data_IF_833180420276
#
_entry.id   IF_833180420276
#
_cell.length_a   1.000
_cell.length_b   1.000
_cell.length_c   1.000
_cell.angle_alpha   90.00
_cell.angle_beta   90.00
_cell.angle_gamma   90.00
#
_symmetry.space_group_name_H-M   'P 1'
#
loop_
_entity.id
_entity.type
_entity.pdbx_description
1 polymer ?
#
# COMPACT_ATOMS: atom_id res chain seq x y z
N UNK A 1 -10.90 13.77 -7.11
CA UNK A 1 -10.08 12.44 -8.23
C UNK A 1 -8.49 13.18 -8.83
N UNK A 2 -7.78 12.29 -8.58
CA UNK A 2 -6.26 12.58 -9.35
C UNK A 2 -5.71 11.12 -9.75
N UNK A 3 -4.85 11.59 -10.87
CA UNK A 3 -4.50 10.35 -12.11
C UNK A 3 -2.99 10.23 -12.01
N UNK A 4 -2.71 8.93 -11.84
CA UNK A 4 -1.15 9.09 -11.60
C UNK A 4 -0.87 7.68 -12.55
N UNK A 5 -0.57 7.99 -13.63
CA UNK A 5 -0.10 6.88 -15.31
C UNK A 5 1.59 6.97 -15.34
N UNK A 6 2.49 6.18 -14.89
CA UNK A 6 3.72 6.41 -15.38
C UNK A 6 3.81 4.90 -15.67
N UNK A 7 5.31 4.86 -16.44
CA UNK A 7 6.02 3.51 -16.64
C UNK A 7 6.84 3.32 -15.38
N UNK A 8 7.14 4.06 -14.45
CA UNK A 8 8.18 3.49 -13.43
C UNK A 8 7.85 3.66 -11.97
N UNK A 9 7.52 4.93 -11.84
CA UNK A 9 7.21 5.02 -10.46
C UNK A 9 5.89 6.30 -10.35
N UNK A 10 4.59 6.34 -9.92
CA UNK A 10 3.31 6.54 -9.53
C UNK A 10 3.68 7.89 -8.89
N UNK A 11 3.21 8.14 -7.77
CA UNK A 11 3.34 8.84 -7.05
C UNK A 11 4.59 8.77 -6.02
N UNK A 12 5.18 9.37 -6.01
CA UNK A 12 6.61 9.53 -5.36
C UNK A 12 6.84 10.84 -4.22
N UNK A 13 6.75 9.83 -2.81
CA UNK A 13 7.32 11.16 -1.94
C UNK A 13 8.46 10.72 -1.12
N UNK A 14 9.48 12.04 -1.16
CA UNK A 14 10.72 11.60 -0.60
C UNK A 14 11.13 12.68 0.47
N UNK A 15 10.60 13.04 0.88
CA UNK A 15 10.70 14.32 2.19
C UNK A 15 9.48 14.16 2.91
N UNK A 16 9.39 15.12 3.99
CA UNK A 16 8.10 15.05 5.32
C UNK A 16 7.21 16.13 4.72
N UNK A 17 6.49 15.74 3.69
CA UNK A 17 5.54 16.60 2.95
C UNK A 17 4.10 15.64 3.67
N UNK A 18 3.14 16.69 3.82
CA UNK A 18 1.67 16.32 4.17
C UNK A 18 1.21 15.87 2.51
N UNK A 19 0.43 14.96 2.51
CA UNK A 19 0.10 14.53 1.05
C UNK A 19 -1.18 13.80 1.63
N UNK A 20 -2.66 14.58 1.37
CA UNK A 20 -3.85 13.89 1.12
C UNK A 20 -4.17 14.28 0.03
N UNK A 21 -5.25 12.97 -0.59
CA UNK A 21 -5.90 12.37 -1.34
C UNK A 21 -7.13 12.04 -0.95
N UNK A 22 -8.01 12.10 -1.90
CA UNK A 22 -9.71 11.50 -2.09
C UNK A 22 -9.89 11.58 -3.71
N UNK A 23 -10.19 10.24 -4.14
CA UNK A 23 -10.29 9.28 -4.98
C UNK A 23 -9.02 9.25 -5.67
N UNK A 24 -7.95 8.29 -5.35
CA UNK A 24 -6.86 8.36 -6.18
C UNK A 24 -7.06 7.43 -7.09
N UNK A 25 -6.20 7.38 -8.68
CA UNK A 25 -5.94 6.58 -9.62
C UNK A 25 -4.87 6.63 -10.37
N UNK A 26 -3.77 5.48 -9.34
CA UNK A 26 -2.67 5.48 -9.71
C UNK A 26 -2.54 3.73 -10.62
N UNK A 27 -1.88 3.77 -11.59
CA UNK A 27 -1.62 2.67 -12.45
C UNK A 27 -0.33 2.63 -13.22
N UNK A 28 -0.12 1.81 -14.17
CA UNK A 28 0.54 1.01 -14.98
C UNK A 28 2.12 1.19 -14.64
N UNK A 29 2.62 1.63 -13.05
CA UNK A 29 3.82 1.89 -12.83
C UNK A 29 4.44 0.12 -12.52
N UNK A 30 5.75 0.16 -13.04
CA UNK A 30 6.94 -0.92 -13.10
C UNK A 30 7.34 -1.21 -11.88
N UNK A 31 7.26 -0.26 -10.94
CA UNK A 31 8.55 0.11 -9.67
C UNK A 31 6.97 -0.49 -8.66
N UNK A 32 6.33 1.20 -8.43
CA UNK A 32 5.26 1.38 -7.10
C UNK A 32 4.57 2.07 -7.79
N UNK A 33 3.00 1.91 -7.76
CA UNK A 33 2.18 3.26 -8.05
C UNK A 33 2.61 4.34 -7.27
N UNK A 34 2.27 3.74 -5.73
CA UNK A 34 2.57 4.99 -4.50
C UNK A 34 4.01 4.25 -4.08
N UNK A 35 4.71 5.35 -3.62
CA UNK A 35 6.18 5.36 -3.43
C UNK A 35 6.24 6.21 -2.28
N UNK A 36 6.47 5.90 -0.55
CA UNK A 36 7.20 6.93 0.47
C UNK A 36 8.75 6.16 0.36
N UNK A 37 9.36 6.87 0.45
CA UNK A 37 10.84 6.94 0.86
C UNK A 37 11.56 6.90 2.24
N UNK A 38 12.45 5.95 2.48
CA UNK A 38 13.36 5.66 3.84
C UNK A 38 13.23 6.76 4.28
N UNK A 39 13.97 7.67 4.28
CA UNK A 39 14.47 8.92 4.98
C UNK A 39 13.30 10.15 5.35
N UNK A 40 11.96 9.52 4.62
CA UNK A 40 10.75 10.61 5.08
C UNK A 40 10.42 10.67 6.46
N UNK A 41 9.51 11.67 6.61
CA UNK A 41 8.48 11.59 7.75
C UNK A 41 7.37 12.09 7.57
N UNK A 42 7.05 11.55 5.98
CA UNK A 42 5.90 11.99 5.22
C UNK A 42 4.56 11.47 5.75
N UNK A 43 3.40 12.46 6.22
CA UNK A 43 2.04 12.12 6.44
C UNK A 43 1.15 12.00 5.12
N UNK A 44 0.90 10.53 4.97
CA UNK A 44 -0.22 10.04 3.83
C UNK A 44 -1.51 10.17 4.50
N UNK A 45 -2.18 10.69 3.44
CA UNK A 45 -3.74 10.16 3.77
C UNK A 45 -4.59 10.30 2.33
N UNK A 46 -5.20 8.90 2.07
CA UNK A 46 -5.55 8.60 0.86
C UNK A 46 -7.07 7.82 1.05
N UNK A 47 -8.18 8.58 0.45
CA UNK A 47 -9.48 8.01 0.69
C UNK A 47 -9.74 7.95 -0.51
N UNK A 48 -10.22 6.73 -0.49
CA UNK A 48 -11.03 6.32 -1.80
C UNK A 48 -10.07 6.04 -2.98
N UNK A 49 -10.76 5.52 -4.00
CA UNK A 49 -10.38 5.49 -5.42
C UNK A 49 -9.02 3.99 -5.18
N UNK A 50 -8.68 3.89 -6.22
CA UNK A 50 -7.93 2.71 -7.17
C UNK A 50 -6.09 2.64 -6.98
N UNK A 51 -5.43 1.72 -6.30
CA UNK A 51 -4.25 1.33 -6.69
C UNK A 51 -4.14 0.04 -7.57
N UNK A 52 -3.64 0.19 -8.70
CA UNK A 52 -3.56 -0.73 -9.62
C UNK A 52 -2.94 -1.34 -10.56
N UNK A 53 -2.98 -2.65 -11.33
CA UNK A 53 -1.83 -2.94 -12.65
C UNK A 53 -0.29 -2.77 -12.21
N UNK A 54 -0.21 -2.99 -11.22
CA UNK A 54 1.35 -2.63 -11.27
C UNK A 54 1.98 -3.55 -12.00
N UNK A 55 3.48 -3.50 -12.81
CA UNK A 55 3.92 -4.22 -13.54
C UNK A 55 2.96 -4.62 -14.86
N UNK A 56 2.05 -4.25 -15.82
CA UNK A 56 1.60 -5.00 -16.67
C UNK A 56 2.15 -5.77 -17.99
N UNK A 57 3.25 -4.91 -18.25
CA UNK A 57 4.35 -5.21 -19.11
C UNK A 57 5.25 -6.42 -18.91
N UNK A 58 5.80 -5.55 -17.22
CA UNK A 58 6.90 -6.88 -17.04
C UNK A 58 7.66 -6.62 -15.23
N UNK A 59 7.28 -7.66 -14.98
CA UNK A 59 7.75 -7.54 -13.53
C UNK A 59 9.30 -8.29 -12.95
N UNK A 60 10.50 -7.45 -13.03
CA UNK A 60 11.85 -8.03 -13.22
C UNK A 60 12.10 -8.74 -11.87
N UNK A 61 11.55 -7.94 -10.75
CA UNK A 61 11.32 -7.78 -8.98
C UNK A 61 10.81 -8.22 -8.39
N UNK A 62 9.52 -9.34 -7.97
CA UNK A 62 8.46 -9.05 -7.23
C UNK A 62 8.60 -9.44 -5.57
N UNK A 63 9.97 -9.32 -5.46
CA UNK A 63 10.54 -8.76 -4.00
C UNK A 63 10.36 -7.62 -3.55
N UNK A 64 10.93 -6.39 -4.85
CA UNK A 64 11.16 -5.10 -4.26
C UNK A 64 10.00 -3.90 -5.32
N UNK A 65 9.59 -4.65 -6.41
CA UNK A 65 8.83 -3.75 -7.76
C UNK A 65 7.63 -4.13 -7.78
N UNK A 66 6.83 -3.78 -8.61
CA UNK A 66 5.49 -4.27 -8.96
C UNK A 66 4.47 -3.99 -8.14
N UNK A 67 4.77 -3.21 -7.15
CA UNK A 67 3.40 -3.11 -5.70
C UNK A 67 2.58 -1.87 -6.54
N UNK A 68 1.53 -1.98 -5.45
CA UNK A 68 0.46 -0.85 -5.41
C UNK A 68 1.19 0.16 -4.74
N UNK A 69 1.49 0.30 -3.49
CA UNK A 69 1.63 0.90 -2.44
C UNK A 69 2.99 0.38 -1.36
N UNK A 70 4.25 1.47 -1.73
CA UNK A 70 5.33 1.21 -0.33
C UNK A 70 5.45 2.27 0.08
N UNK A 71 5.47 1.96 1.57
CA UNK A 71 5.51 2.94 2.52
C UNK A 71 6.92 2.33 3.42
N UNK A 72 8.23 3.35 3.54
CA UNK A 72 9.16 2.88 3.90
C UNK A 72 9.62 3.36 5.48
N UNK A 73 8.76 5.16 5.50
CA UNK A 73 8.79 5.71 6.71
C UNK A 73 7.73 6.29 7.05
N UNK A 74 7.62 7.16 7.88
CA UNK A 74 6.05 7.99 8.30
C UNK A 74 4.91 7.49 9.09
N UNK A 75 4.06 8.70 8.54
CA UNK A 75 2.78 7.82 9.04
C UNK A 75 1.40 7.29 7.99
N UNK A 76 0.57 6.82 7.77
CA UNK A 76 -0.12 7.09 6.76
C UNK A 76 -1.64 6.11 7.14
N UNK A 77 -2.64 6.74 6.06
CA UNK A 77 -4.05 6.39 6.65
C UNK A 77 -4.54 5.75 4.96
N UNK A 78 -4.88 4.49 4.90
CA UNK A 78 -5.59 4.56 3.76
C UNK A 78 -6.71 4.43 3.73
N UNK A 79 -8.39 4.77 3.69
CA UNK A 79 -9.79 4.68 3.78
C UNK A 79 -10.46 4.14 2.72
N UNK A 80 -11.07 3.28 2.08
CA UNK A 80 -12.08 2.81 1.52
C UNK A 80 -11.19 2.42 -0.03
N UNK A 81 -10.07 2.46 0.27
CA UNK A 81 -9.05 2.58 -0.97
C UNK A 81 -9.12 0.83 -2.03
N UNK A 82 -9.36 1.01 -3.02
CA UNK A 82 -9.34 -0.74 -3.69
C UNK A 82 -7.91 -0.86 -4.04
N UNK A 83 -7.01 -1.52 -3.60
CA UNK A 83 -6.00 -2.12 -3.99
C UNK A 83 -5.83 -3.83 -4.76
N UNK A 84 -5.32 -3.35 -6.22
CA UNK A 84 -5.68 -4.77 -6.86
C UNK A 84 -4.64 -5.45 -8.35
N UNK A 85 -4.62 -6.27 -8.51
CA UNK A 85 -3.48 -6.39 -9.69
C UNK A 85 -2.37 -5.50 -9.83
N UNK A 86 -1.62 -5.89 -9.04
CA UNK A 86 -0.45 -5.58 -8.87
C UNK A 86 0.25 -6.83 -8.81
N UNK A 87 1.43 -6.90 -9.51
CA UNK A 87 2.13 -8.42 -9.55
C UNK A 87 2.96 -8.67 -8.83
N UNK A 88 3.52 -7.34 -7.33
CA UNK A 88 4.29 -7.61 -6.49
C UNK A 88 3.05 -7.35 -5.21
N UNK A 89 3.40 -6.73 -3.77
CA UNK A 89 2.64 -6.65 -2.75
C UNK A 89 1.54 -5.50 -3.44
N UNK A 90 0.69 -5.44 -3.18
CA UNK A 90 -0.84 -4.67 -3.00
C UNK A 90 -0.70 -3.38 -1.98
N UNK A 91 -0.03 -3.70 -0.73
CA UNK A 91 0.30 -2.99 0.50
C UNK A 91 1.76 -3.30 0.96
N UNK A 92 3.01 -2.66 0.88
CA UNK A 92 3.56 -2.96 1.91
C UNK A 92 4.44 -1.71 2.85
N UNK A 93 4.41 -2.40 4.01
CA UNK A 93 4.99 -1.70 4.98
C UNK A 93 5.95 -2.24 5.19
N UNK A 94 7.32 -1.56 4.85
CA UNK A 94 8.66 -1.92 4.92
C UNK A 94 10.00 -2.70 6.21
N UNK A 95 9.38 -1.58 7.25
CA UNK A 95 10.43 -1.56 8.57
C UNK A 95 9.68 -0.82 9.59
N UNK A 96 10.00 -0.54 10.50
CA UNK A 96 9.03 -0.42 11.99
C UNK A 96 9.74 1.16 11.86
N UNK A 97 9.65 1.95 11.05
CA UNK A 97 10.15 3.42 10.77
C UNK A 97 8.93 4.04 10.73
N UNK A 98 7.85 3.24 9.94
CA UNK A 98 6.25 3.68 9.90
C UNK A 98 5.51 2.68 10.95
N UNK A 99 4.70 4.08 11.52
CA UNK A 99 4.46 4.09 12.64
C UNK A 99 2.68 4.81 12.96
N UNK A 100 1.64 4.26 13.25
CA UNK A 100 0.80 5.22 13.81
C UNK A 100 0.31 5.24 12.21
N UNK A 101 -0.04 3.96 11.60
CA UNK A 101 -0.80 4.61 10.30
C UNK A 101 -2.02 3.34 10.32
N UNK A 102 -2.82 3.20 9.88
CA UNK A 102 -4.48 2.71 9.46
C UNK A 102 -4.82 2.16 8.15
N UNK A 103 -4.96 1.31 7.87
CA UNK A 103 -5.67 0.40 6.64
C UNK A 103 -7.02 0.09 6.98
N UNK A 104 -7.92 0.83 6.67
CA UNK A 104 -9.31 0.88 6.99
C UNK A 104 -10.36 0.67 6.06
N UNK A 105 -11.60 -0.16 5.99
CA UNK A 105 -12.66 -0.24 4.99
C UNK A 105 -11.99 -0.49 3.35
N UNK A 106 -10.72 -0.95 3.25
CA UNK A 106 -9.82 -1.54 1.57
C UNK A 106 -10.86 -2.93 1.63
N UNK A 107 -10.37 -2.37 -0.39
CA UNK A 107 -10.35 -3.85 -0.88
C UNK A 107 -9.41 -4.29 -1.62
N UNK A 108 -8.74 -5.21 -1.44
CA UNK A 108 -7.21 -6.01 -1.79
C UNK A 108 -7.41 -7.05 -2.20
N UNK A 109 -7.36 -7.29 -3.58
CA UNK A 109 -7.51 -8.59 -4.60
C UNK A 109 -6.41 -8.62 -5.75
N UNK A 110 -6.58 -9.73 -6.12
CA UNK A 110 -5.33 -10.46 -7.22
C UNK A 110 -4.34 -9.50 -7.80
N UNK A 111 -3.60 -9.27 -6.21
CA UNK A 111 -2.53 -9.11 -5.90
C UNK A 111 -1.34 -9.87 -5.87
N UNK A 112 -0.15 -9.65 -6.22
CA UNK A 112 0.96 -11.49 -5.86
C UNK A 112 0.79 -11.48 -4.16
N UNK A 113 0.92 -10.50 -3.49
CA UNK A 113 0.68 -10.54 -1.78
C UNK A 113 0.03 -9.16 -1.81
N UNK A 114 -1.40 -9.67 -1.26
CA UNK A 114 -2.03 -8.60 -0.86
C UNK A 114 -1.36 -7.39 0.38
N UNK A 115 -1.19 -8.10 1.41
CA UNK A 115 -0.12 -7.15 2.53
C UNK A 115 1.04 -8.06 3.15
N UNK A 116 1.74 -7.04 2.76
CA UNK A 116 3.53 -6.98 3.33
C UNK A 116 3.55 -6.32 4.63
N UNK A 117 3.22 -6.29 6.14
CA UNK A 117 3.38 -5.17 6.64
C UNK A 117 4.15 -5.75 8.25
N UNK A 118 5.22 -5.01 8.45
CA UNK A 118 6.48 -4.81 9.31
C UNK A 118 6.35 -3.09 9.91
N UNK A 119 5.89 -2.87 10.83
CA UNK A 119 5.63 -1.45 11.11
C UNK A 119 5.07 -1.76 12.75
N UNK A 120 4.79 -0.16 13.25
CA UNK A 120 4.43 -0.12 15.00
C UNK A 120 3.03 0.99 14.98
N UNK A 121 2.67 0.39 15.86
CA UNK A 121 0.99 1.12 16.76
C UNK A 121 -0.22 1.64 15.19
N UNK A 122 -0.66 0.17 14.66
CA UNK A 122 -1.28 0.14 13.60
C UNK A 122 -2.66 -0.58 13.66
N UNK A 123 -3.57 -0.04 12.83
CA UNK A 123 -5.32 -0.19 12.86
C UNK A 123 -5.03 -0.91 10.95
N UNK A 124 -5.82 -2.44 11.35
CA UNK A 124 -6.15 -3.25 9.97
C UNK A 124 -7.81 -3.46 10.25
N UNK A 125 -8.56 -2.69 9.79
CA UNK A 125 -10.06 -2.92 9.76
C UNK A 125 -10.73 -3.06 9.03
N UNK A 126 -11.76 -3.68 8.73
CA UNK A 126 -13.02 -4.20 8.15
C UNK A 126 -12.37 -4.10 6.78
N UNK A 127 -11.31 -4.76 6.06
CA UNK A 127 -11.07 -4.94 5.13
C UNK A 127 -11.42 -5.93 3.94
N UNK A 128 -11.20 -6.09 2.96
CA UNK A 128 -12.00 -7.08 2.13
C UNK A 128 -10.89 -7.46 1.62
N UNK A 129 -10.64 -8.88 1.73
CA UNK A 129 -9.42 -9.79 1.03
C UNK A 129 -9.82 -10.80 -0.02
N UNK A 130 -9.63 -11.07 -1.38
CA UNK A 130 -9.85 -11.91 -1.94
C UNK A 130 -8.41 -12.73 -2.87
N UNK A 131 -8.49 -13.95 -3.72
CA UNK A 131 -7.89 -14.39 -4.97
C UNK A 131 -6.21 -13.49 -4.96
N UNK A 132 -5.62 -13.36 -3.87
CA UNK A 132 -4.20 -12.67 -3.98
C UNK A 132 -3.52 -13.86 -3.84
N UNK A 133 -2.30 -13.85 -4.35
CA UNK A 133 -1.28 -15.33 -4.20
C UNK A 133 -0.50 -15.48 -3.60
N UNK A 134 -0.57 -14.97 -2.41
CA UNK A 134 0.54 -15.07 -1.32
C UNK A 134 -0.36 -14.69 0.11
N UNK A 135 -0.24 -15.84 0.74
CA UNK A 135 -0.64 -15.03 2.22
C UNK A 135 -0.04 -13.85 2.76
N UNK A 136 -1.25 -12.99 3.55
CA UNK A 136 -0.56 -12.09 4.53
C UNK A 136 0.49 -12.48 5.40
N UNK A 137 1.71 -11.23 5.67
CA UNK A 137 2.84 -10.79 6.68
C UNK A 137 2.78 -9.91 7.42
N UNK A 138 1.95 -10.33 8.46
CA UNK A 138 2.24 -9.05 9.45
C UNK A 138 2.42 -9.58 10.61
N UNK A 139 3.82 -8.59 10.85
CA UNK A 139 4.83 -8.45 12.17
C UNK A 139 4.27 -7.54 13.42
N UNK A 140 4.78 -7.80 14.54
CA UNK A 140 4.86 -6.69 15.31
C UNK A 140 3.41 -6.55 15.67
N UNK A 141 2.15 -7.18 15.78
CA UNK A 141 0.82 -7.77 16.23
C UNK A 141 1.02 -6.97 17.62
N UNK A 142 1.61 -7.06 18.85
CA UNK A 142 1.60 -6.53 20.25
C UNK A 142 1.11 -5.12 19.77
N UNK A 143 1.17 -4.05 19.36
CA UNK A 143 0.80 -3.01 19.37
C UNK A 143 0.00 -2.88 18.61
N UNK A 144 -0.90 -3.77 17.82
CA UNK A 144 -1.90 -3.14 16.73
C UNK A 144 -3.12 -3.84 17.24
N UNK A 145 -3.77 -3.08 16.18
CA UNK A 145 -5.52 -3.71 16.15
C UNK A 145 -5.80 -4.10 14.62
N UNK A 146 -5.71 -5.61 14.59
CA UNK A 146 -6.89 -6.24 13.23
C UNK A 146 -7.42 -6.63 13.65
N UNK A 147 -8.50 -6.23 13.20
CA UNK A 147 -10.47 -6.67 13.39
C UNK A 147 -10.83 -6.47 12.17
N UNK A 148 -11.72 -7.04 12.21
CA UNK A 148 -13.49 -7.63 11.17
C UNK A 148 -12.61 -7.45 9.80
N UNK A 149 -11.33 -8.09 9.28
CA UNK A 149 -10.87 -8.30 7.98
C UNK A 149 -11.24 -9.42 7.25
N UNK A 150 -12.23 -9.25 6.52
CA UNK A 150 -12.78 -10.90 6.32
C UNK A 150 -11.58 -11.29 4.70
N UNK A 151 -10.97 -12.63 4.96
CA UNK A 151 -9.85 -13.36 4.56
C UNK A 151 -8.79 -12.60 4.10
N UNK A 152 -8.27 -11.74 5.22
CA UNK A 152 -6.88 -11.30 5.68
C UNK A 152 -6.55 -12.04 6.59
#
# INVERSE_FOLDING_TARGET
QATFDSDGQGLVIRDSSYVSIIGIWAASSTIHQVFVDYNSTALLSISEGMIFNGAVYECPNLSNWCNGITINSGSFILNGVEVRNNHGQGIWVTNKSVTQFQIISCRLFENGQEMNIDGTLFIISNNLCNSNNLSNVISNTTSALVQNSLNC
#
